data_IF_447439585989
#
_entry.id   IF_447439585989
#
_cell.length_a   1.000
_cell.length_b   1.000
_cell.length_c   1.000
_cell.angle_alpha   90.00
_cell.angle_beta   90.00
_cell.angle_gamma   90.00
#
_symmetry.space_group_name_H-M   'P 1'
#
loop_
_entity.id
_entity.type
_entity.pdbx_description
1 polymer ?
#
# COMPACT_ATOMS: atom_id res chain seq x y z
N UNK A 1 -32.91 13.99 -5.82
CA UNK A 1 -31.44 13.22 -7.06
C UNK A 1 -31.08 12.47 -5.29
N UNK A 2 -31.31 10.76 -5.20
CA UNK A 2 -30.73 10.04 -4.51
C UNK A 2 -29.16 10.35 -4.24
N UNK A 3 -28.94 10.74 -2.91
CA UNK A 3 -27.25 10.97 -2.77
C UNK A 3 -26.94 9.40 -3.08
N UNK A 4 -25.92 9.01 -4.27
CA UNK A 4 -25.34 8.07 -3.93
C UNK A 4 -24.27 7.76 -2.81
N UNK A 5 -24.64 6.59 -2.15
CA UNK A 5 -24.03 6.13 -0.95
C UNK A 5 -22.27 6.29 -1.51
N UNK A 6 -21.67 6.94 0.14
CA UNK A 6 -20.40 7.11 -0.56
C UNK A 6 -18.95 5.72 -0.65
N UNK A 7 -18.42 6.13 -1.53
CA UNK A 7 -17.62 4.64 -2.14
C UNK A 7 -16.85 4.09 -0.58
N UNK A 8 -16.12 3.18 -0.77
CA UNK A 8 -15.72 2.28 0.33
C UNK A 8 -14.38 2.09 0.30
N UNK A 9 -13.13 2.53 0.83
CA UNK A 9 -12.09 2.28 0.65
C UNK A 9 -11.63 1.07 1.93
N UNK A 10 -10.56 0.20 1.81
CA UNK A 10 -10.45 -0.67 3.17
C UNK A 10 -8.70 -0.42 2.72
N UNK A 11 -7.72 0.13 3.71
CA UNK A 11 -6.85 0.63 4.31
C UNK A 11 -5.94 -0.37 5.09
N UNK A 12 -4.75 -0.76 4.49
CA UNK A 12 -3.92 -1.42 5.47
C UNK A 12 -3.15 -0.28 6.11
N UNK A 13 -2.31 -0.51 7.46
CA UNK A 13 -1.29 0.48 7.96
C UNK A 13 -1.80 1.71 7.97
N UNK A 14 -3.09 2.08 8.17
CA UNK A 14 -3.77 3.06 8.16
C UNK A 14 -2.99 4.28 9.14
N UNK A 15 -2.68 3.42 10.00
CA UNK A 15 -2.16 4.82 11.54
C UNK A 15 -1.05 5.14 11.14
N UNK A 16 -0.45 5.19 10.50
CA UNK A 16 0.55 6.07 10.25
C UNK A 16 1.55 6.44 8.92
N UNK A 17 2.47 7.46 8.67
CA UNK A 17 3.00 7.67 7.61
C UNK A 17 1.88 7.76 6.22
N UNK A 18 2.73 7.00 4.68
CA UNK A 18 1.85 6.62 3.86
C UNK A 18 0.25 6.47 4.25
N UNK A 19 0.21 5.51 4.80
CA UNK A 19 -1.33 5.11 4.94
C UNK A 19 -2.31 5.82 5.53
N UNK A 20 -1.70 6.70 6.46
CA UNK A 20 -2.36 7.78 7.45
C UNK A 20 -2.42 8.59 6.17
N UNK A 21 -2.06 9.35 5.24
CA UNK A 21 -1.86 10.66 4.37
C UNK A 21 -3.07 9.92 3.85
N UNK A 22 -3.04 8.76 3.31
CA UNK A 22 -4.24 7.95 2.11
C UNK A 22 -5.41 8.58 2.96
N UNK A 23 -5.64 7.90 4.03
CA UNK A 23 -6.79 7.88 4.61
C UNK A 23 -7.71 9.24 5.26
N UNK A 24 -6.82 9.51 5.88
CA UNK A 24 -7.04 11.36 5.45
C UNK A 24 -7.54 12.14 4.57
N UNK A 25 -6.86 11.71 3.32
CA UNK A 25 -7.13 12.65 1.55
C UNK A 25 -8.37 12.09 1.51
N UNK A 26 -8.88 10.32 1.76
CA UNK A 26 -9.97 9.81 1.06
C UNK A 26 -11.28 10.43 2.01
N UNK A 27 -11.16 9.91 3.08
CA UNK A 27 -11.99 10.69 4.25
C UNK A 27 -12.05 12.26 3.81
N UNK A 28 -11.12 13.06 3.31
CA UNK A 28 -11.67 14.80 2.97
C UNK A 28 -12.33 14.45 1.90
N UNK A 29 -12.14 13.79 0.98
CA UNK A 29 -13.12 13.35 -0.13
C UNK A 29 -14.42 12.68 -0.20
N UNK A 30 -14.82 12.56 0.71
CA UNK A 30 -16.30 12.04 1.02
C UNK A 30 -15.93 10.54 1.18
N UNK A 31 -14.92 9.57 0.93
CA UNK A 31 -14.89 8.08 1.41
C UNK A 31 -15.47 8.08 2.68
N UNK A 32 -15.80 6.55 3.00
CA UNK A 32 -16.08 5.99 3.58
C UNK A 32 -14.57 5.02 3.96
N UNK A 33 -13.99 4.73 4.79
CA UNK A 33 -12.94 4.24 4.66
C UNK A 33 -12.80 3.00 6.32
N UNK A 34 -12.71 1.65 5.82
CA UNK A 34 -11.99 1.25 6.44
C UNK A 34 -10.50 1.05 7.09
N UNK A 35 -9.77 1.42 7.88
CA UNK A 35 -8.25 1.35 8.29
C UNK A 35 -7.98 0.04 9.42
N UNK A 36 -7.24 -1.04 8.61
CA UNK A 36 -6.49 -2.25 9.52
C UNK A 36 -5.29 -1.51 9.32
N UNK A 37 -5.02 -1.74 10.84
CA UNK A 37 -3.40 -1.57 11.83
C UNK A 37 -3.35 -2.38 13.14
N UNK A 38 -2.43 -2.26 13.44
CA UNK A 38 -2.30 -2.90 15.14
C UNK A 38 -2.89 -1.87 15.97
N UNK A 39 -3.37 -0.63 15.61
CA UNK A 39 -3.13 0.60 16.94
C UNK A 39 -4.25 1.38 15.85
N UNK A 40 -5.25 2.04 16.51
CA UNK A 40 -5.83 3.18 15.72
C UNK A 40 -4.51 4.54 15.39
N UNK A 41 -4.51 4.87 14.36
CA UNK A 41 -4.06 6.37 13.79
C UNK A 41 -4.91 7.72 14.80
N UNK A 42 -3.97 8.52 14.95
CA UNK A 42 -4.31 9.89 16.04
C UNK A 42 -5.15 10.72 14.94
N UNK A 43 -6.31 10.26 14.61
CA UNK A 43 -7.63 10.88 13.90
C UNK A 43 -9.06 10.23 14.10
N UNK A 44 -9.55 11.07 14.19
CA UNK A 44 -11.31 10.68 14.28
C UNK A 44 -11.92 10.97 12.57
N UNK A 45 -12.95 10.44 12.47
CA UNK A 45 -13.65 10.79 11.09
C UNK A 45 -15.15 10.01 11.59
N UNK A 46 -16.24 10.17 10.88
CA UNK A 46 -17.59 9.66 10.94
C UNK A 46 -17.35 8.63 10.10
N UNK A 47 -17.18 8.72 8.93
CA UNK A 47 -16.66 7.97 7.89
C UNK A 47 -15.72 7.02 8.05
N UNK A 48 -15.17 7.30 9.17
CA UNK A 48 -13.60 6.12 9.63
C UNK A 48 -13.74 5.12 10.66
N UNK A 49 -13.60 4.09 10.22
CA UNK A 49 -13.80 2.64 10.92
C UNK A 49 -12.57 2.21 11.09
N UNK A 50 -11.73 1.93 12.45
CA UNK A 50 -10.60 1.04 12.72
C UNK A 50 -10.85 -0.04 12.83
N UNK A 51 -10.16 -1.10 12.18
CA UNK A 51 -9.96 -2.44 13.15
C UNK A 51 -8.76 -3.01 13.01
N UNK A 52 -8.68 -3.15 14.62
CA UNK A 52 -7.54 -3.76 14.91
C UNK A 52 -7.05 -4.80 14.57
N UNK A 53 -5.61 -4.93 14.26
CA UNK A 53 -5.44 -6.39 13.60
C UNK A 53 -3.83 -6.46 13.14
N UNK A 54 -2.70 -7.74 13.55
CA UNK A 54 -2.01 -7.66 12.64
C UNK A 54 -2.45 -8.67 11.37
N UNK A 55 -1.97 -8.04 10.37
CA UNK A 55 -2.00 -8.27 8.96
C UNK A 55 -1.42 -9.26 8.61
N UNK A 56 -0.07 -9.89 9.62
CA UNK A 56 0.51 -11.05 9.30
C UNK A 56 -0.35 -12.45 9.91
N UNK A 57 -1.07 -12.16 10.49
CA UNK A 57 -2.20 -12.94 11.66
C UNK A 57 -3.24 -13.28 10.45
N UNK A 58 -3.19 -14.37 9.46
CA UNK A 58 -4.52 -14.85 7.96
C UNK A 58 -5.58 -14.71 9.19
N UNK A 59 -5.62 -16.12 9.85
CA UNK A 59 -7.26 -16.04 10.50
C UNK A 59 -7.77 -14.70 10.82
N UNK A 60 -7.14 -14.21 11.58
CA UNK A 60 -7.58 -12.78 12.37
C UNK A 60 -7.70 -11.58 11.14
N UNK A 61 -7.08 -11.76 10.14
CA UNK A 61 -7.25 -10.66 8.94
C UNK A 61 -8.18 -11.86 8.40
N UNK A 62 -8.67 -12.75 7.44
CA UNK A 62 -9.65 -13.23 6.72
C UNK A 62 -10.99 -13.03 8.00
N UNK A 63 -11.01 -12.99 9.26
CA UNK A 63 -12.28 -12.89 9.66
C UNK A 63 -13.08 -11.52 9.63
N UNK A 64 -12.15 -10.30 9.77
CA UNK A 64 -12.15 -9.10 9.15
C UNK A 64 -13.15 -8.81 7.76
N UNK A 65 -12.00 -9.31 6.73
CA UNK A 65 -12.34 -9.20 5.80
C UNK A 65 -13.94 -9.63 5.33
N UNK A 66 -14.37 -11.03 6.03
CA UNK A 66 -15.46 -12.16 5.64
C UNK A 66 -16.76 -10.92 6.09
N UNK A 67 -16.86 -9.90 6.97
CA UNK A 67 -17.27 -8.93 7.44
C UNK A 67 -17.73 -7.96 6.15
N UNK A 68 -16.87 -7.20 5.66
CA UNK A 68 -16.54 -6.67 4.36
C UNK A 68 -17.88 -7.12 3.58
N UNK A 69 -19.37 -6.71 3.29
CA UNK A 69 -20.29 -6.88 1.63
C UNK A 69 -19.65 -6.60 0.71
N UNK A 70 -19.22 -5.16 0.71
CA UNK A 70 -18.71 -4.30 -1.01
C UNK A 70 -17.72 -3.45 -0.04
N UNK A 71 -16.73 -3.29 -1.06
CA UNK A 71 -15.62 -2.23 -1.17
C UNK A 71 -14.84 -1.70 -2.35
N UNK A 72 -15.14 -0.24 -2.84
CA UNK A 72 -14.83 0.16 -3.90
C UNK A 72 -13.29 0.27 -4.42
N UNK A 73 -12.37 -0.21 -3.41
CA UNK A 73 -11.08 0.34 -3.37
C UNK A 73 -10.32 -0.44 -2.64
N UNK A 74 -8.91 -1.32 -2.69
CA UNK A 74 -8.20 -2.08 -1.46
C UNK A 74 -6.71 -1.30 -1.58
N UNK A 75 -6.67 -0.90 -0.70
CA UNK A 75 -5.53 -0.11 -0.45
C UNK A 75 -4.01 -1.02 0.42
N UNK A 76 -3.51 -1.67 -0.28
CA UNK A 76 -1.76 -2.13 0.82
C UNK A 76 -1.09 -1.24 1.03
N UNK A 77 -1.56 -0.06 1.90
CA UNK A 77 -0.04 0.79 2.68
C UNK A 77 0.64 0.32 4.14
N UNK A 78 0.30 -1.10 4.04
CA UNK A 78 0.87 -1.56 5.41
C UNK A 78 2.78 -1.88 4.80
N UNK A 79 3.81 -1.89 5.41
CA UNK A 79 4.82 -2.35 5.33
C UNK A 79 6.28 -2.15 6.56
N UNK A 80 6.94 -2.69 6.78
CA UNK A 80 8.27 -2.54 6.98
C UNK A 80 9.60 -2.37 6.36
N UNK A 81 10.48 -1.84 6.52
CA UNK A 81 12.00 -1.95 5.78
C UNK A 81 12.66 -2.80 6.58
N UNK A 82 13.58 -3.75 6.65
CA UNK A 82 14.64 -4.32 7.34
C UNK A 82 15.64 -4.12 5.89
N UNK A 83 17.01 -3.75 6.35
CA UNK A 83 18.74 -3.97 5.25
C UNK A 83 19.43 -4.67 6.24
N UNK A 84 19.74 -5.99 5.40
CA UNK A 84 20.80 -6.15 6.13
C UNK A 84 22.03 -6.28 4.42
N UNK A 85 23.61 -6.29 4.80
CA UNK A 85 24.34 -6.28 3.56
C UNK A 85 24.28 -8.43 3.02
N UNK A 86 24.68 -8.81 1.99
CA UNK A 86 25.11 -9.86 2.02
C UNK A 86 26.11 -10.48 2.81
N UNK A 87 25.78 -11.71 3.27
CA UNK A 87 26.36 -12.45 4.22
C UNK A 87 25.70 -12.40 5.63
N UNK A 88 25.00 -11.31 6.01
CA UNK A 88 24.10 -11.02 7.44
C UNK A 88 22.82 -10.89 6.87
N UNK A 89 22.57 -11.44 6.47
CA UNK A 89 21.05 -11.39 6.22
C UNK A 89 20.10 -12.81 7.54
N UNK A 90 18.97 -12.10 7.12
CA UNK A 90 18.20 -12.82 8.42
C UNK A 90 17.41 -13.61 8.04
N UNK A 91 17.11 -14.83 8.10
CA UNK A 91 16.06 -15.05 7.09
C UNK A 91 14.40 -15.17 7.91
N UNK A 92 14.57 -14.75 9.22
CA UNK A 92 13.51 -14.61 9.98
C UNK A 92 12.92 -13.05 9.74
N UNK A 93 13.71 -11.83 9.68
CA UNK A 93 13.48 -10.44 8.64
C UNK A 93 13.01 -10.80 7.45
N UNK A 94 13.71 -11.60 6.52
CA UNK A 94 13.34 -12.02 4.91
C UNK A 94 11.37 -12.75 4.88
N UNK A 95 11.46 -13.98 6.17
CA UNK A 95 9.84 -14.05 6.26
C UNK A 95 9.18 -13.21 6.67
N UNK A 96 9.32 -12.34 7.59
CA UNK A 96 8.69 -10.90 8.08
C UNK A 96 8.11 -10.04 6.93
N UNK A 97 9.22 -9.55 6.16
CA UNK A 97 9.08 -9.84 4.76
C UNK A 97 8.01 -9.70 4.09
N UNK A 98 8.52 -11.39 3.60
CA UNK A 98 7.24 -11.57 2.81
C UNK A 98 6.17 -11.87 3.62
N UNK A 99 5.52 -12.31 4.86
CA UNK A 99 4.38 -12.22 5.37
C UNK A 99 3.44 -11.10 5.37
N UNK A 100 4.44 -10.04 5.56
CA UNK A 100 3.77 -8.58 5.73
C UNK A 100 3.22 -8.16 4.11
N UNK A 101 4.05 -7.96 3.48
CA UNK A 101 4.14 -7.65 1.98
C UNK A 101 3.19 -8.17 1.05
N UNK A 102 3.38 -9.73 0.98
CA UNK A 102 2.90 -10.40 0.07
C UNK A 102 1.84 -11.06 0.07
N UNK A 103 2.35 -12.07 1.29
CA UNK A 103 1.06 -12.94 2.08
C UNK A 103 -0.28 -12.02 2.45
N UNK A 104 0.22 -11.08 3.28
CA UNK A 104 -1.15 -10.34 3.18
C UNK A 104 -2.13 -9.69 2.00
N UNK A 105 -0.96 -9.13 0.97
CA UNK A 105 -1.65 -8.89 -0.27
C UNK A 105 -2.20 -9.63 -0.74
N UNK A 106 -2.20 -10.92 -1.07
CA UNK A 106 -3.20 -12.05 -0.90
C UNK A 106 -4.22 -12.21 -0.72
N UNK A 107 -3.98 -12.24 0.37
CA UNK A 107 -5.06 -12.46 1.19
C UNK A 107 -6.30 -11.51 1.29
N UNK A 108 -5.98 -10.25 1.05
CA UNK A 108 -6.76 -9.03 1.25
C UNK A 108 -7.45 -9.17 -0.81
N UNK A 109 -6.63 -9.51 -1.07
CA UNK A 109 -7.29 -9.34 -2.84
C UNK A 109 -7.86 -10.68 -3.09
N UNK A 110 -7.58 -11.94 -2.80
CA UNK A 110 -8.54 -12.91 -2.79
C UNK A 110 -10.04 -13.24 -2.13
N UNK A 111 -9.82 -12.55 -0.97
CA UNK A 111 -11.00 -12.20 0.30
C UNK A 111 -11.82 -10.80 -0.38
N UNK A 112 -11.55 -9.96 -1.06
CA UNK A 112 -12.05 -8.80 -1.50
C UNK A 112 -12.68 -8.82 -3.16
N UNK A 113 -11.97 -9.79 -3.58
CA UNK A 113 -12.12 -9.64 -5.07
C UNK A 113 -13.96 -9.69 -5.65
N UNK A 114 -14.27 -10.87 -4.67
CA UNK A 114 -15.63 -10.73 -5.18
C UNK A 114 -16.53 -9.82 -4.82
N UNK A 115 -16.10 -9.34 -4.10
CA UNK A 115 -17.16 -7.62 -2.91
C UNK A 115 -16.28 -6.60 -3.73
N UNK A 116 -15.44 -6.33 -4.81
CA UNK A 116 -15.30 -5.18 -5.57
C UNK A 116 -16.50 -5.39 -7.08
N UNK A 117 -16.74 -3.84 -6.98
CA UNK A 117 -17.78 -3.79 -8.36
C UNK A 117 -17.05 -3.62 -9.66
N UNK A 118 -17.35 -3.76 -10.75
CA UNK A 118 -17.20 -3.20 -11.76
C UNK A 118 -16.71 -2.13 -11.53
N UNK A 119 -15.54 -1.40 -12.46
CA UNK A 119 -14.57 -0.60 -11.95
C UNK A 119 -14.09 -0.17 -10.46
N UNK A 120 -13.95 -1.58 -9.82
CA UNK A 120 -12.92 -1.41 -8.67
C UNK A 120 -11.77 -1.07 -8.69
N UNK A 121 -10.53 -1.10 -7.56
CA UNK A 121 -9.46 -0.23 -7.50
C UNK A 121 -8.60 -1.19 -6.71
N UNK A 122 -7.11 -1.56 -6.91
CA UNK A 122 -6.77 -2.23 -6.39
C UNK A 122 -4.86 -1.27 -6.09
N UNK A 123 -4.62 -0.50 -5.05
CA UNK A 123 -3.24 -0.26 -5.37
C UNK A 123 -2.83 -0.92 -4.31
N UNK A 124 -1.34 -1.16 -4.54
CA UNK A 124 -0.46 -1.78 -3.94
C UNK A 124 1.07 -0.81 -3.69
N UNK A 125 1.51 -0.48 -2.39
CA UNK A 125 2.65 0.27 -2.18
C UNK A 125 3.83 -0.51 -1.99
N UNK A 126 4.29 -0.60 -3.46
CA UNK A 126 5.46 -0.59 -3.75
C UNK A 126 6.92 -0.11 -3.21
N UNK A 127 7.37 0.34 -4.03
CA UNK A 127 8.66 1.18 -4.03
C UNK A 127 9.97 1.30 -4.78
N UNK A 128 10.81 2.39 -5.13
CA UNK A 128 11.65 2.87 -6.33
C UNK A 128 12.69 1.71 -6.05
N UNK A 129 13.32 0.93 -5.06
CA UNK A 129 13.82 0.20 -4.79
C UNK A 129 13.79 -1.68 -5.22
N UNK A 130 12.30 -1.67 -6.17
CA UNK A 130 12.10 -2.72 -6.32
C UNK A 130 13.02 -3.48 -7.70
N UNK A 131 13.65 -2.48 -8.38
CA UNK A 131 15.21 -2.38 -9.36
C UNK A 131 16.22 -2.92 -8.71
N UNK A 132 16.38 -3.38 -7.56
CA UNK A 132 17.23 -3.40 -6.54
C UNK A 132 18.27 -2.15 -5.97
N UNK A 133 18.45 -2.89 -4.89
CA UNK A 133 19.38 -1.84 -3.80
C UNK A 133 20.16 -2.32 -3.19
N UNK A 134 21.51 -2.08 -2.98
CA UNK A 134 22.54 -2.33 -2.31
C UNK A 134 22.41 -2.34 -0.58
N UNK A 135 21.98 -3.57 0.08
CA UNK A 135 22.28 -3.56 1.58
C UNK A 135 20.85 -4.25 2.08
N UNK A 136 19.47 -3.86 1.06
CA UNK A 136 18.25 -4.82 0.80
C UNK A 136 17.68 -5.39 -0.13
N UNK A 137 18.37 -6.27 -0.28
CA UNK A 137 18.12 -7.52 -0.80
C UNK A 137 16.78 -8.47 -0.77
N UNK A 138 16.24 -8.81 0.63
CA UNK A 138 15.53 -9.17 1.17
C UNK A 138 13.89 -8.23 1.11
N UNK A 139 14.18 -6.73 1.63
CA UNK A 139 12.98 -5.94 0.93
C UNK A 139 12.20 -6.00 -0.43
N UNK A 140 13.67 -5.43 -0.89
CA UNK A 140 13.83 -5.75 -2.77
C UNK A 140 12.79 -6.72 -3.42
N UNK A 141 13.40 -7.58 -2.96
CA UNK A 141 12.66 -9.07 -3.16
C UNK A 141 10.80 -8.91 -3.32
N UNK A 142 10.64 -8.78 -1.95
CA UNK A 142 9.21 -8.62 -1.60
C UNK A 142 8.70 -7.26 -2.76
N UNK A 143 9.31 -6.42 -2.47
CA UNK A 143 8.72 -5.39 -3.72
C UNK A 143 8.89 -5.28 -5.23
N UNK A 144 9.75 -6.59 -5.40
CA UNK A 144 9.64 -6.61 -6.80
C UNK A 144 8.59 -7.65 -7.01
N UNK A 145 8.48 -8.79 -5.93
CA UNK A 145 7.35 -9.58 -6.74
C UNK A 145 5.94 -9.47 -6.46
N UNK A 146 5.62 -8.17 -5.98
CA UNK A 146 4.67 -7.03 -6.26
C UNK A 146 4.27 -6.52 -7.40
N UNK A 147 5.67 -6.71 -8.36
CA UNK A 147 5.44 -6.20 -9.35
C UNK A 147 4.37 -7.20 -10.58
N UNK A 148 5.11 -8.45 -10.27
CA UNK A 148 4.38 -10.20 -11.19
C UNK A 148 3.02 -10.22 -10.55
N UNK A 149 3.01 -9.83 -9.36
CA UNK A 149 1.65 -10.36 -8.57
C UNK A 149 0.27 -8.98 -8.81
N UNK A 150 1.08 -7.76 -9.42
CA UNK A 150 -0.25 -6.94 -10.12
C UNK A 150 -0.81 -6.56 -10.79
N UNK A 151 0.89 -7.78 -12.41
CA UNK A 151 0.31 -7.54 -13.75
C UNK A 151 0.03 -8.59 -13.63
N UNK A 152 -0.45 -9.77 -12.99
CA UNK A 152 -1.30 -11.34 -13.26
C UNK A 152 -3.11 -10.83 -12.81
N UNK A 153 -3.42 -10.54 -11.32
CA UNK A 153 -4.33 -9.43 -11.31
C UNK A 153 -5.00 -8.65 -12.18
N UNK A 154 -4.13 -7.81 -12.95
CA UNK A 154 -4.14 -6.69 -13.42
C UNK A 154 -5.22 -7.52 -14.54
N UNK A 155 -4.32 -8.21 -15.30
CA UNK A 155 -5.10 -9.19 -16.52
C UNK A 155 -6.10 -10.02 -16.15
N UNK A 156 -6.27 -10.32 -15.46
CA UNK A 156 -7.35 -11.00 -14.63
C UNK A 156 -8.64 -10.44 -14.83
N UNK A 157 -8.43 -9.41 -13.57
CA UNK A 157 -10.17 -8.13 -13.59
C UNK A 157 -9.62 -7.21 -14.45
N UNK A 158 -9.10 -7.15 -15.66
CA UNK A 158 -8.98 -6.47 -16.58
C UNK A 158 -10.51 -5.92 -17.27
N UNK A 159 -10.92 -7.78 -17.73
CA UNK A 159 -13.00 -7.53 -18.27
C UNK A 159 -13.84 -6.98 -17.32
N UNK A 160 -13.23 -6.90 -15.46
CA UNK A 160 -14.24 -6.28 -15.09
C UNK A 160 -14.24 -4.87 -14.78
N UNK A 161 -13.13 -4.20 -15.61
CA UNK A 161 -12.80 -2.64 -15.57
C UNK A 161 -12.11 -2.46 -14.20
N UNK A 162 -11.86 -3.97 -13.28
CA UNK A 162 -10.99 -3.58 -12.07
C UNK A 162 -9.68 -2.94 -12.39
N UNK A 163 -8.99 -1.82 -12.00
CA UNK A 163 -7.43 -1.68 -11.71
C UNK A 163 -6.64 -2.15 -11.24
N UNK A 164 -5.52 -2.62 -11.21
CA UNK A 164 -4.30 -3.03 -9.55
C UNK A 164 -2.96 -2.17 -10.57
N UNK A 165 -2.46 -1.57 -9.64
CA UNK A 165 -1.33 -0.77 -9.82
C UNK A 165 -0.85 -0.70 -8.78
N UNK A 166 0.65 -0.22 -9.18
CA UNK A 166 1.64 0.03 -7.39
C UNK A 166 2.05 1.30 -7.79
N UNK A 167 1.94 2.13 -6.30
CA UNK A 167 2.42 3.71 -6.08
C UNK A 167 3.96 2.55 -5.65
N UNK A 168 4.88 3.40 -6.23
CA UNK A 168 6.55 2.72 -5.66
C UNK A 168 7.44 4.09 -5.10
N UNK A 169 6.74 4.67 -4.10
CA UNK A 169 7.44 6.26 -3.58
C UNK A 169 9.37 5.95 -3.26
N UNK A 170 9.91 6.81 -3.24
CA UNK A 170 11.51 7.11 -2.95
C UNK A 170 11.56 7.15 -1.72
N UNK A 171 12.79 7.90 -0.64
CA UNK A 171 12.64 8.24 0.58
C UNK A 171 11.09 9.31 0.53
N UNK A 172 10.31 8.53 1.47
CA UNK A 172 9.46 9.41 2.04
C UNK A 172 9.60 10.07 3.09
N UNK A 173 8.78 11.07 3.63
CA UNK A 173 8.90 12.09 5.43
C UNK A 173 7.61 11.06 6.16
N UNK A 174 9.14 10.17 6.30
CA UNK A 174 7.46 9.16 7.25
C UNK A 174 8.14 8.88 8.68
N UNK A 175 7.74 7.99 9.63
CA UNK A 175 8.25 7.89 10.77
C UNK A 175 9.04 6.66 10.29
N UNK A 176 9.04 5.88 9.05
CA UNK A 176 9.99 4.61 8.58
C UNK A 176 11.35 5.31 7.93
N UNK A 177 10.86 6.82 7.75
CA UNK A 177 12.30 6.99 7.24
C UNK A 177 13.53 7.64 8.38
N UNK A 178 13.35 7.46 9.76
CA UNK A 178 14.34 7.74 11.22
C UNK A 178 13.87 6.57 11.80
N UNK A 179 13.41 5.23 11.12
CA UNK A 179 13.67 4.32 12.31
C UNK A 179 14.57 3.74 12.49
N UNK A 180 15.03 3.22 13.84
CA UNK A 180 16.40 2.54 14.13
C UNK A 180 16.30 1.35 13.36
N UNK A 181 17.36 0.61 13.08
CA UNK A 181 18.21 0.22 12.15
C UNK A 181 18.05 -0.04 10.69
N UNK A 182 18.37 1.34 10.41
CA UNK A 182 18.80 1.78 9.11
C UNK A 182 20.15 2.27 9.16
N UNK A 183 20.91 1.99 9.71
CA UNK A 183 22.38 2.47 9.92
C UNK A 183 23.05 2.09 8.56
N UNK A 184 22.77 0.78 8.21
CA UNK A 184 23.45 0.05 7.21
C UNK A 184 23.14 0.78 5.46
N UNK A 185 21.48 1.19 5.53
CA UNK A 185 20.62 2.13 4.37
C UNK A 185 20.66 3.15 4.49
N UNK A 186 20.90 4.41 5.24
CA UNK A 186 20.76 5.56 5.47
C UNK A 186 20.02 5.94 4.29
N UNK A 187 18.48 6.83 4.35
CA UNK A 187 17.90 7.61 3.33
C UNK A 187 18.48 8.61 2.62
N UNK A 188 18.89 8.77 1.41
CA UNK A 188 19.65 9.61 0.32
C UNK A 188 18.38 10.59 -0.06
N UNK A 189 18.73 11.92 0.41
CA UNK A 189 17.72 12.93 -0.40
C UNK A 189 18.04 12.77 -1.95
N UNK A 190 16.88 12.70 -2.15
CA UNK A 190 16.69 12.38 -3.91
C UNK A 190 17.03 14.07 -4.86
N UNK A 191 17.30 14.07 -6.04
CA UNK A 191 17.71 15.07 -7.12
C UNK A 191 16.73 16.45 -6.99
N UNK A 192 15.29 16.34 -6.36
CA UNK A 192 14.78 17.53 -6.35
C UNK A 192 15.04 18.16 -5.35
N UNK A 193 16.09 17.64 -4.10
CA UNK A 193 16.41 18.81 -3.23
C UNK A 193 15.50 18.69 -1.61
N UNK A 194 14.63 17.53 -1.36
CA UNK A 194 13.84 17.39 -0.40
C UNK A 194 13.13 16.23 -0.61
N UNK A 195 12.65 15.18 0.72
CA UNK A 195 11.94 13.98 0.70
C UNK A 195 10.75 14.18 0.32
N UNK A 196 10.18 12.98 -0.27
CA UNK A 196 8.63 13.30 -0.75
C UNK A 196 7.86 13.17 0.49
N UNK A 197 6.65 14.12 0.15
CA UNK A 197 5.96 14.17 1.58
C UNK A 197 4.55 12.91 1.21
N UNK A 198 4.43 12.72 2.38
CA UNK A 198 3.06 11.40 2.35
C UNK A 198 1.74 11.47 1.48
N UNK A 199 1.84 12.88 1.76
CA UNK A 199 0.57 13.72 0.92
C UNK A 199 0.61 13.44 -0.55
N UNK A 200 1.60 13.83 -1.03
CA UNK A 200 1.68 13.50 -2.44
C UNK A 200 2.20 12.02 -3.23
N UNK A 201 2.40 10.96 -1.72
CA UNK A 201 2.03 9.77 -2.39
C UNK A 201 0.11 9.41 -2.48
N UNK A 202 -0.54 10.38 -1.32
CA UNK A 202 -1.49 9.97 -1.04
C UNK A 202 -2.42 10.51 -2.50
N UNK A 203 -1.78 11.44 -2.63
CA UNK A 203 -2.83 12.16 -4.21
C UNK A 203 -2.49 11.51 -5.39
N UNK A 204 -1.36 10.85 -5.77
CA UNK A 204 -0.84 10.03 -6.89
C UNK A 204 -2.24 8.19 -6.09
N UNK A 205 -2.35 7.89 -5.25
CA UNK A 205 -3.50 7.27 -5.16
C UNK A 205 -4.54 7.68 -5.25
N UNK A 206 -5.29 8.73 -4.74
CA UNK A 206 -6.81 9.58 -5.44
C UNK A 206 -6.81 9.43 -6.16
N UNK A 207 -5.83 9.92 -7.23
CA UNK A 207 -5.94 10.08 -9.10
C UNK A 207 -5.90 8.34 -9.11
N UNK A 208 -5.35 7.21 -8.85
CA UNK A 208 -5.63 6.14 -9.33
C UNK A 208 -6.59 5.66 -8.95
N UNK A 209 -7.59 5.89 -8.54
CA UNK A 209 -8.87 6.00 -7.48
C UNK A 209 -9.87 6.24 -8.37
N UNK A 210 -9.56 7.63 -9.06
CA UNK A 210 -10.51 8.16 -9.63
C UNK A 210 -10.52 7.71 -11.16
N UNK A 211 -12.55 8.13 -11.90
CA UNK A 211 -12.58 7.63 -13.28
C UNK A 211 -11.37 7.78 -14.41
N UNK A 212 -10.67 8.81 -14.19
CA UNK A 212 -9.54 9.31 -14.91
C UNK A 212 -8.14 8.31 -15.05
N UNK A 213 -8.21 7.49 -14.50
CA UNK A 213 -6.93 6.34 -14.37
C UNK A 213 -7.44 5.08 -14.47
N UNK A 214 -8.70 5.01 -15.24
CA UNK A 214 -9.59 3.42 -15.35
C UNK A 214 -8.76 3.15 -16.54
N UNK A 215 -7.93 3.45 -17.40
CA UNK A 215 -7.15 2.83 -18.74
C UNK A 215 -5.74 2.74 -17.80
N UNK A 216 -5.29 2.48 -16.41
CA UNK A 216 -4.16 2.27 -16.15
C UNK A 216 -3.84 1.39 -15.10
N UNK A 217 -3.67 0.42 -15.69
CA UNK A 217 -3.11 -0.79 -15.39
C UNK A 217 -1.99 -1.81 -15.01
N UNK A 218 -2.23 -2.84 -14.04
CA UNK A 218 -0.42 -3.29 -14.15
C UNK A 218 0.44 -2.68 -13.94
N UNK A 219 0.48 -1.11 -13.77
CA UNK A 219 1.77 -0.20 -14.08
C UNK A 219 2.36 -0.21 -12.41
N UNK A 220 3.56 -0.21 -12.48
CA UNK A 220 4.39 0.60 -11.30
C UNK A 220 4.54 2.03 -11.76
N UNK A 221 3.95 3.25 -10.98
CA UNK A 221 4.53 4.37 -11.08
C UNK A 221 5.21 4.54 -9.85
N UNK A 222 6.43 5.02 -10.58
CA UNK A 222 7.60 5.81 -9.46
C UNK A 222 7.56 7.21 -9.39
N UNK A 223 7.54 7.44 -7.83
CA UNK A 223 7.46 8.51 -7.15
C UNK A 223 8.55 8.79 -6.66
N UNK A 224 9.85 9.30 -6.82
CA UNK A 224 11.31 9.19 -6.25
C UNK A 224 12.02 10.50 -6.17
N UNK A 225 11.39 11.67 -6.97
CA UNK A 225 11.93 12.84 -7.22
C UNK A 225 13.03 13.12 -8.15
N UNK A 226 13.44 12.05 -8.84
CA UNK A 226 14.95 11.37 -9.37
C UNK A 226 15.92 10.74 -8.86
N UNK A 227 15.12 9.95 -8.08
CA UNK A 227 16.65 9.07 -7.58
C UNK A 227 16.93 7.69 -7.63
N UNK A 228 15.75 7.58 -9.12
CA UNK A 228 16.41 6.36 -9.97
C UNK A 228 16.77 6.56 -11.07
N UNK A 229 17.06 7.33 -10.87
CA UNK A 229 17.47 8.07 -12.79
C UNK A 229 19.05 8.20 -12.57
#
# INVERSE_FOLDING_TARGET
>A
MSATAPKHALITGSSSGIGAAITQKLLAEGWRVTGLSRKPGDYSHPNFTHRAVDIMDTPALTAILDEITQVDAVIHAAGIMKAAPLGQLSLEDGETLWRLHINAAQVLADCLVDKLPQGGRIVLLGSRTSSGSAGRSQYVTTKSAMIGMARSWAAELAPRGITVNIVAPGATETPMLTMPGRQSSPPKLPPIGRFIQPQEVADLVGYLLSPSAAAITGQQLVMCGGASL
#
